data_IF_662820067056
#
_entry.id   IF_662820067056
#
_cell.length_a   1.000
_cell.length_b   1.000
_cell.length_c   1.000
_cell.angle_alpha   90.00
_cell.angle_beta   90.00
_cell.angle_gamma   90.00
#
_symmetry.space_group_name_H-M   'P 1'
#
loop_
_entity.id
_entity.type
_entity.pdbx_description
1 polymer ?
#
# COMPACT_ATOMS: atom_id res chain seq x y z
N UNK A 1 29.98 3.16 25.25
CA UNK A 1 28.81 2.47 25.69
C UNK A 1 28.40 1.98 25.23
N UNK A 2 27.84 2.43 23.88
CA UNK A 2 27.23 1.20 23.02
C UNK A 2 27.79 0.00 22.77
N UNK A 3 29.29 0.23 22.41
CA UNK A 3 29.76 -1.51 22.07
C UNK A 3 29.57 -2.40 23.21
N UNK A 4 29.73 -1.86 24.73
CA UNK A 4 29.36 -2.61 26.18
C UNK A 4 28.14 -3.65 26.04
N UNK A 5 27.24 -2.46 25.76
CA UNK A 5 25.47 -3.00 25.85
C UNK A 5 25.29 -3.88 24.66
N UNK A 6 25.88 -3.62 23.32
CA UNK A 6 25.58 -4.68 22.15
C UNK A 6 26.49 -6.04 22.58
N UNK A 7 27.23 -6.39 22.98
CA UNK A 7 27.92 -7.41 23.52
C UNK A 7 27.11 -8.34 24.90
N UNK A 8 26.90 -7.45 25.57
CA UNK A 8 26.07 -8.20 26.43
C UNK A 8 25.07 -8.35 26.15
N UNK A 9 24.28 -7.68 25.10
CA UNK A 9 22.72 -7.97 24.88
C UNK A 9 23.18 -9.86 24.08
N UNK A 10 23.81 -9.49 22.92
CA UNK A 10 24.51 -10.57 22.17
C UNK A 10 25.27 -11.72 22.91
N UNK A 11 25.54 -11.62 24.04
CA UNK A 11 25.94 -12.91 24.92
C UNK A 11 25.19 -13.20 25.86
N UNK A 12 23.84 -12.59 25.87
CA UNK A 12 22.65 -13.36 27.32
C UNK A 12 21.44 -13.66 26.11
N UNK A 13 21.50 -13.12 24.61
CA UNK A 13 19.97 -13.19 23.94
C UNK A 13 20.33 -14.38 22.96
N UNK A 14 20.11 -15.34 23.10
CA UNK A 14 20.73 -16.33 22.40
C UNK A 14 19.88 -16.48 20.80
N UNK A 15 18.98 -15.65 20.58
CA UNK A 15 18.48 -16.16 19.15
C UNK A 15 17.91 -14.48 18.39
N UNK A 16 19.07 -13.92 19.20
CA UNK A 16 19.33 -12.13 18.88
C UNK A 16 19.80 -11.97 17.61
N UNK A 17 19.18 -11.09 16.31
CA UNK A 17 20.07 -10.82 15.31
C UNK A 17 19.77 -9.26 15.32
N UNK A 18 21.27 -8.67 15.42
CA UNK A 18 21.62 -6.97 15.71
C UNK A 18 21.69 -6.70 13.56
N UNK A 19 20.61 -6.29 13.15
CA UNK A 19 20.32 -5.77 11.81
C UNK A 19 20.87 -4.18 11.82
N UNK A 20 21.39 -3.91 10.98
CA UNK A 20 21.71 -2.52 10.18
C UNK A 20 20.80 -1.97 9.43
N UNK A 21 19.77 -1.89 9.58
CA UNK A 21 18.58 -0.69 8.90
C UNK A 21 19.42 0.61 7.57
N UNK A 22 19.00 -0.18 6.59
CA UNK A 22 19.94 0.30 5.55
C UNK A 22 18.63 1.25 4.68
N UNK A 23 17.32 1.09 4.52
CA UNK A 23 16.26 1.64 3.85
C UNK A 23 15.04 1.41 4.46
N UNK A 24 14.42 2.27 5.12
CA UNK A 24 12.75 1.97 4.97
C UNK A 24 12.18 3.15 3.82
N UNK A 25 10.94 2.99 3.68
CA UNK A 25 10.27 3.18 3.10
C UNK A 25 8.45 4.05 4.06
N UNK A 26 8.43 4.92 3.12
CA UNK A 26 7.21 5.42 4.08
C UNK A 26 5.98 5.61 3.14
N UNK A 27 5.25 4.42 3.61
CA UNK A 27 3.71 3.91 2.75
C UNK A 27 2.62 4.58 3.91
N UNK A 28 1.35 5.22 3.58
CA UNK A 28 0.39 5.38 4.08
C UNK A 28 -0.55 4.91 5.44
N UNK A 29 -0.27 3.74 5.47
CA UNK A 29 -0.14 2.57 6.58
C UNK A 29 0.71 3.41 7.53
N UNK A 30 2.22 3.91 7.00
CA UNK A 30 2.84 3.91 8.65
C UNK A 30 2.34 5.46 9.00
N UNK A 31 1.95 6.46 8.19
CA UNK A 31 0.59 7.53 8.73
C UNK A 31 -0.26 7.46 9.56
N UNK A 32 -1.09 6.30 8.86
CA UNK A 32 -2.50 6.35 9.82
C UNK A 32 -2.24 5.69 11.05
N UNK A 33 -0.69 4.83 11.35
CA UNK A 33 -0.31 4.17 12.43
C UNK A 33 0.06 5.46 13.58
N UNK A 34 0.63 6.36 12.94
CA UNK A 34 1.26 7.40 13.69
C UNK A 34 -0.01 8.39 14.29
N UNK A 35 -1.16 8.56 13.42
CA UNK A 35 -2.49 9.25 13.50
C UNK A 35 -3.03 8.60 14.38
N UNK A 36 -2.87 7.37 14.61
CA UNK A 36 -3.70 5.85 15.47
C UNK A 36 -4.78 5.94 14.90
N UNK A 37 -4.99 5.90 13.49
CA UNK A 37 -6.41 5.57 12.74
C UNK A 37 -6.02 3.89 11.89
N UNK A 38 -5.28 3.86 12.43
CA UNK A 38 -4.91 2.32 11.42
C UNK A 38 -5.07 1.20 12.78
N UNK A 39 -5.54 0.11 12.32
CA UNK A 39 -5.28 -1.10 13.31
C UNK A 39 -4.39 -1.74 14.10
N UNK A 40 -3.09 -1.83 13.43
CA UNK A 40 -2.18 -1.55 14.22
C UNK A 40 -1.55 -0.74 14.97
N UNK A 41 -1.52 -0.93 16.73
CA UNK A 41 -1.44 0.04 17.34
C UNK A 41 -0.52 -0.37 18.55
N UNK A 42 1.48 -0.22 17.86
CA UNK A 42 2.24 -0.30 18.65
C UNK A 42 1.81 0.12 20.51
N UNK A 43 2.71 0.00 21.54
CA UNK A 43 2.60 0.09 23.07
C UNK A 43 3.46 1.46 22.98
N UNK A 44 2.87 2.46 22.96
CA UNK A 44 3.89 3.85 23.46
C UNK A 44 5.02 3.61 24.57
N UNK A 45 6.50 4.31 24.60
CA UNK A 45 6.42 4.81 23.43
C UNK A 45 7.17 3.72 21.87
N UNK A 46 6.60 4.05 20.85
CA UNK A 46 7.23 3.58 19.86
C UNK A 46 8.46 3.64 18.64
N UNK A 47 8.92 3.30 17.65
CA UNK A 47 9.57 3.69 17.33
C UNK A 47 8.63 3.60 15.66
N UNK A 48 8.33 4.30 15.01
CA UNK A 48 7.63 4.43 13.47
C UNK A 48 8.20 2.80 12.74
N UNK A 49 7.39 3.06 11.58
CA UNK A 49 7.95 2.06 10.13
C UNK A 49 7.73 0.74 10.21
N UNK A 50 6.17 -0.11 9.24
CA UNK A 50 5.99 -1.05 9.10
C UNK A 50 7.18 -2.11 8.15
N UNK A 51 7.96 -1.35 7.50
CA UNK A 51 8.67 -1.97 6.12
C UNK A 51 9.79 -1.06 5.97
N UNK A 52 10.94 -2.42 5.68
CA UNK A 52 12.82 -1.75 5.55
C UNK A 52 13.12 -2.85 5.19
N UNK A 53 14.65 -2.40 4.95
CA UNK A 53 15.39 -3.13 4.17
C UNK A 53 16.53 -3.12 5.57
N UNK A 54 17.44 -3.93 6.05
CA UNK A 54 18.42 -4.32 6.70
C UNK A 54 19.42 -5.20 6.18
N UNK A 55 20.41 -5.41 7.06
CA UNK A 55 21.65 -6.03 6.72
C UNK A 55 21.82 -6.78 8.26
N UNK A 56 21.58 -7.84 8.26
CA UNK A 56 22.36 -8.70 9.44
C UNK A 56 24.02 -8.08 10.00
N UNK A 57 24.05 -7.29 11.17
CA UNK A 57 25.61 -6.62 11.48
C UNK A 57 25.99 -8.06 12.59
N UNK A 58 25.23 -8.30 13.43
CA UNK A 58 26.12 -9.38 14.59
C UNK A 58 24.58 -10.73 14.45
N UNK A 59 25.03 -11.69 15.19
CA UNK A 59 24.24 -12.84 15.24
C UNK A 59 24.88 -13.21 16.61
N UNK A 60 23.55 -13.93 17.67
CA UNK A 60 23.86 -14.51 18.54
C UNK A 60 23.76 -16.03 18.44
N UNK A 61 24.37 -16.68 19.50
CA UNK A 61 25.33 -18.14 19.48
C UNK A 61 24.19 -19.11 19.43
N UNK A 62 23.23 -18.98 19.60
CA UNK A 62 21.79 -19.78 18.78
C UNK A 62 20.68 -18.98 17.32
N UNK A 63 21.31 -18.34 16.89
CA UNK A 63 20.95 -17.76 15.52
C UNK A 63 21.25 -19.13 14.38
N UNK A 64 20.61 -19.47 14.34
CA UNK A 64 20.53 -20.89 13.11
C UNK A 64 20.30 -20.45 11.46
N UNK A 65 19.02 -18.85 11.31
CA UNK A 65 18.42 -18.66 10.19
C UNK A 65 19.12 -18.18 9.46
N UNK A 66 20.18 -16.92 9.57
CA UNK A 66 21.06 -16.11 9.61
C UNK A 66 22.34 -16.20 9.87
N UNK A 67 23.26 -15.36 8.70
CA UNK A 67 24.04 -14.95 8.51
C UNK A 67 24.81 -13.64 8.51
N UNK A 68 26.11 -13.22 8.64
CA UNK A 68 26.25 -11.88 9.20
C UNK A 68 26.09 -11.45 7.62
N UNK A 69 25.91 -10.14 6.93
CA UNK A 69 26.23 -9.75 5.56
C UNK A 69 24.10 -10.19 4.99
N UNK A 70 24.17 -11.04 5.68
CA UNK A 70 22.42 -11.56 4.90
C UNK A 70 21.27 -10.45 5.27
N UNK A 71 20.43 -9.93 3.79
CA UNK A 71 19.24 -8.89 3.65
C UNK A 71 18.14 -9.61 4.20
N UNK A 72 17.42 -8.85 4.98
CA UNK A 72 16.35 -9.14 5.87
C UNK A 72 15.28 -7.99 5.57
N UNK A 73 14.05 -8.08 5.69
CA UNK A 73 13.09 -7.52 6.12
C UNK A 73 12.31 -7.89 7.46
N UNK A 74 11.34 -7.13 8.12
CA UNK A 74 10.84 -7.36 8.81
C UNK A 74 9.32 -8.41 9.05
N UNK A 75 9.29 -9.31 10.09
CA UNK A 75 8.32 -10.37 9.57
C UNK A 75 6.91 -9.93 10.08
N UNK A 76 7.19 -8.62 11.25
CA UNK A 76 6.16 -8.24 12.26
C UNK A 76 5.97 -6.54 11.54
N UNK A 77 4.96 -6.80 11.50
CA UNK A 77 4.31 -4.63 11.31
C UNK A 77 4.52 -3.91 12.06
N UNK A 78 4.68 -4.40 13.64
CA UNK A 78 5.08 -3.10 14.80
C UNK A 78 6.45 -3.16 15.35
N UNK A 79 7.24 -3.79 14.08
CA UNK A 79 8.50 -3.93 14.68
C UNK A 79 9.57 -2.43 14.52
N UNK A 80 9.17 -1.46 14.05
CA UNK A 80 9.65 -0.13 13.76
C UNK A 80 10.74 0.11 13.08
N UNK A 81 11.06 0.05 12.01
CA UNK A 81 12.27 -0.34 10.95
C UNK A 81 12.59 1.63 10.62
N UNK A 82 11.95 2.61 11.15
CA UNK A 82 12.54 3.79 11.37
C UNK A 82 13.71 4.34 12.05
N UNK A 83 14.96 3.60 12.18
CA UNK A 83 15.76 3.87 12.62
C UNK A 83 16.84 3.02 11.83
N UNK A 84 18.66 3.45 12.52
CA UNK A 84 19.38 2.97 11.61
C UNK A 84 19.91 1.62 12.29
N UNK A 85 19.51 0.86 13.12
CA UNK A 85 19.84 -0.13 14.22
C UNK A 85 18.74 -0.58 15.34
N UNK A 86 18.90 -2.18 15.24
CA UNK A 86 18.17 -2.83 15.94
C UNK A 86 18.68 -4.48 16.57
N UNK A 87 17.99 -4.71 17.42
CA UNK A 87 18.10 -5.98 17.75
C UNK A 87 16.45 -6.90 17.68
N UNK A 88 16.87 -7.71 17.41
CA UNK A 88 15.70 -9.05 16.67
C UNK A 88 15.40 -10.42 16.90
N UNK A 89 14.75 -10.74 17.45
CA UNK A 89 14.33 -12.60 17.61
C UNK A 89 14.55 -13.10 15.90
N UNK A 90 15.64 -14.13 15.56
CA UNK A 90 15.58 -14.80 14.35
C UNK A 90 14.13 -15.01 13.98
N UNK A 91 12.99 -15.09 14.42
CA UNK A 91 11.74 -15.60 14.35
C UNK A 91 11.10 -14.23 13.17
N UNK A 92 11.30 -13.31 14.03
CA UNK A 92 10.35 -12.06 13.58
C UNK A 92 11.55 -11.14 11.85
N UNK A 93 11.98 -12.07 11.79
CA UNK A 93 12.80 -11.63 10.22
C UNK A 93 12.54 -12.76 9.37
N UNK A 94 12.83 -11.73 7.83
CA UNK A 94 12.61 -12.54 6.77
C UNK A 94 13.87 -12.85 5.73
N UNK A 95 14.70 -13.55 5.75
CA UNK A 95 15.77 -13.69 4.75
C UNK A 95 15.45 -12.69 2.85
N UNK A 96 15.92 -12.05 2.43
CA UNK A 96 15.70 -12.01 0.90
C UNK A 96 17.01 -12.12 0.23
N UNK A 97 16.53 -12.22 -1.02
CA UNK A 97 18.10 -12.69 -1.99
C UNK A 97 18.87 -11.04 -1.59
N UNK A 98 19.97 -11.21 -1.42
CA UNK A 98 21.24 -10.57 -1.44
C UNK A 98 21.57 -9.32 -2.82
N UNK A 99 21.49 -10.16 -3.60
CA UNK A 99 21.24 -9.40 -5.04
C UNK A 99 20.33 -8.92 -5.14
N UNK A 100 19.38 -8.24 -5.04
CA UNK A 100 18.26 -6.96 -4.95
C UNK A 100 18.95 -6.10 -4.68
N UNK A 101 18.76 -4.74 -5.60
CA UNK A 101 19.08 -3.72 -5.04
C UNK A 101 18.62 -2.62 -3.83
N UNK A 102 18.63 -1.87 -3.19
CA UNK A 102 18.44 -1.12 -2.28
C UNK A 102 16.52 -1.23 -2.12
N UNK A 103 16.44 -0.50 -3.21
CA UNK A 103 15.40 -0.06 -3.77
C UNK A 103 14.31 -0.95 -3.48
N UNK A 104 14.54 -1.86 -4.39
CA UNK A 104 13.87 -3.17 -4.72
C UNK A 104 13.28 -3.53 -3.33
N UNK A 105 14.79 -4.04 -2.19
CA UNK A 105 14.26 -4.96 -1.04
C UNK A 105 14.03 -3.72 0.06
N UNK A 106 13.93 -2.37 0.50
CA UNK A 106 13.47 -1.94 0.77
C UNK A 106 11.65 -1.74 0.51
N UNK A 107 11.46 -2.03 -0.74
CA UNK A 107 9.75 -1.86 -1.03
C UNK A 107 9.10 -3.19 -1.47
N UNK A 108 9.36 -4.17 -1.00
CA UNK A 108 9.41 -5.50 -1.53
C UNK A 108 8.26 -6.03 -0.38
N UNK A 109 8.07 -5.57 0.72
CA UNK A 109 7.14 -6.54 1.75
C UNK A 109 5.94 -5.94 1.56
N UNK A 110 5.61 -4.82 1.65
CA UNK A 110 3.53 -4.50 1.70
C UNK A 110 3.24 -4.09 0.23
N UNK A 111 3.89 -3.27 -1.22
CA UNK A 111 3.07 -3.04 -2.16
C UNK A 111 3.15 -4.11 -3.19
N UNK A 112 4.37 -4.91 -3.23
CA UNK A 112 4.36 -5.87 -4.42
C UNK A 112 3.33 -7.23 -3.63
N UNK A 113 3.65 -7.78 -2.12
CA UNK A 113 2.83 -9.26 -2.14
C UNK A 113 1.54 -8.74 -2.54
N UNK A 114 0.96 -7.26 -1.69
CA UNK A 114 -0.54 -6.96 -1.88
C UNK A 114 -0.96 -7.29 -3.12
N UNK A 115 -0.10 -7.04 -4.25
CA UNK A 115 -1.05 -6.61 -5.66
C UNK A 115 -0.89 -8.26 -6.17
N UNK A 116 0.58 -9.07 -5.74
CA UNK A 116 0.21 -10.38 -5.91
C UNK A 116 -0.98 -11.41 -5.33
N UNK A 117 -1.00 -11.32 -3.92
CA UNK A 117 -2.02 -11.83 -3.53
C UNK A 117 -3.68 -11.09 -4.01
N UNK A 118 -3.85 -9.87 -4.08
CA UNK A 118 -5.23 -9.60 -4.84
C UNK A 118 -5.47 -10.27 -6.50
N UNK A 119 -4.13 -10.49 -7.01
CA UNK A 119 -4.21 -11.19 -8.59
C UNK A 119 -4.47 -12.51 -8.31
N UNK A 120 -4.38 -13.18 -7.16
CA UNK A 120 -4.63 -14.64 -7.05
C UNK A 120 -5.07 -15.22 -6.38
N UNK A 121 -5.83 -14.74 -5.01
CA UNK A 121 -6.36 -15.62 -3.73
C UNK A 121 -7.77 -15.24 -4.10
N UNK A 122 -8.32 -14.05 -4.89
CA UNK A 122 -9.83 -13.55 -4.89
C UNK A 122 -10.58 -14.22 -6.05
N UNK A 123 -9.94 -14.35 -7.42
CA UNK A 123 -10.55 -15.27 -8.49
C UNK A 123 -9.22 -15.85 -8.94
N UNK A 124 -10.08 -17.07 -9.86
CA UNK A 124 -9.07 -17.82 -10.65
C UNK A 124 -9.12 -16.55 -12.29
N UNK A 125 -7.94 -16.02 -12.32
CA UNK A 125 -8.05 -14.76 -13.72
C UNK A 125 -7.39 -16.32 -14.75
N UNK A 126 -8.43 -16.08 -15.97
CA UNK A 126 -7.89 -17.22 -16.84
C UNK A 126 -7.69 -16.28 -18.05
N UNK A 127 -7.17 -17.04 -19.32
CA UNK A 127 -7.58 -16.23 -20.09
C UNK A 127 -8.55 -15.31 -21.05
N UNK A 128 -8.07 -14.34 -20.92
CA UNK A 128 -9.05 -13.11 -21.70
C UNK A 128 -9.79 -12.22 -20.54
N UNK A 129 -9.56 -12.70 -19.07
CA UNK A 129 -10.07 -12.09 -18.04
C UNK A 129 -9.82 -10.27 -18.33
N UNK A 130 -10.58 -9.70 -17.55
CA UNK A 130 -10.54 -7.98 -17.62
C UNK A 130 -10.06 -7.82 -15.81
N UNK A 131 -9.11 -7.07 -15.43
CA UNK A 131 -8.95 -6.44 -14.23
C UNK A 131 -9.35 -4.77 -14.03
N UNK A 132 -10.19 -4.13 -13.57
CA UNK A 132 -10.37 -2.71 -13.59
C UNK A 132 -9.84 -2.29 -11.96
N UNK A 133 -8.72 -1.78 -11.83
CA UNK A 133 -8.43 -0.82 -10.52
C UNK A 133 -8.54 0.70 -10.86
N UNK A 134 -8.69 1.01 -9.41
CA UNK A 134 -8.90 2.28 -9.23
C UNK A 134 -7.30 2.80 -8.94
N UNK A 135 -7.21 4.23 -8.29
CA UNK A 135 -5.97 4.35 -7.86
C UNK A 135 -4.09 3.95 -8.69
N UNK A 136 -4.66 3.54 -10.03
CA UNK A 136 -3.30 3.00 -10.54
C UNK A 136 -2.34 3.48 -10.57
N UNK A 137 -2.26 4.29 -10.13
CA UNK A 137 -0.86 5.53 -9.86
C UNK A 137 0.02 5.55 -8.80
N UNK A 138 -0.84 4.48 -7.78
CA UNK A 138 0.02 4.65 -6.52
C UNK A 138 0.88 3.09 -6.21
N UNK A 139 1.50 2.90 -5.61
CA UNK A 139 2.79 1.52 -5.53
C UNK A 139 1.94 0.23 -5.72
N UNK A 140 0.66 -0.24 -5.14
CA UNK A 140 -0.12 -1.47 -5.40
C UNK A 140 -0.44 -1.06 -7.13
N UNK A 141 -0.98 0.18 -7.24
CA UNK A 141 -1.55 -0.04 -8.85
C UNK A 141 -0.63 -0.28 -9.59
N UNK A 142 0.88 -0.07 -9.62
CA UNK A 142 2.14 0.16 -10.25
C UNK A 142 2.53 -1.12 -10.54
N UNK A 143 2.22 -1.87 -9.17
CA UNK A 143 2.48 -3.22 -9.13
C UNK A 143 1.86 -4.20 -9.50
N UNK A 144 0.48 -4.13 -9.81
CA UNK A 144 -0.13 -4.68 -10.51
C UNK A 144 -0.48 -4.67 -11.89
N UNK A 145 0.28 -3.62 -12.07
CA UNK A 145 0.54 -3.29 -13.96
C UNK A 145 1.57 -4.40 -14.35
N UNK A 146 2.56 -4.19 -13.17
CA UNK A 146 3.63 -4.44 -13.93
C UNK A 146 4.12 -6.46 -13.22
N UNK A 147 2.67 -6.82 -13.29
CA UNK A 147 2.32 -8.39 -13.17
C UNK A 147 3.70 -9.08 -14.30
N UNK A 148 4.22 -10.19 -13.90
CA UNK A 148 4.63 -10.75 -15.02
C UNK A 148 4.09 -10.76 -16.79
N UNK A 149 4.83 -10.75 -17.58
CA UNK A 149 4.12 -10.39 -18.88
C UNK A 149 3.39 -11.70 -19.13
N UNK A 150 3.70 -12.86 -18.21
CA UNK A 150 3.07 -14.35 -18.70
C UNK A 150 1.59 -14.04 -18.80
N UNK A 151 1.40 -13.85 -17.24
CA UNK A 151 -0.61 -13.46 -17.29
C UNK A 151 -1.20 -12.63 -18.70
N UNK A 152 -0.02 -11.49 -19.18
CA UNK A 152 -0.95 -10.89 -20.31
C UNK A 152 -0.77 -11.22 -21.96
N UNK A 153 0.59 -12.50 -21.91
CA UNK A 153 0.73 -13.00 -23.17
C UNK A 153 -0.19 -14.36 -23.43
N UNK A 154 0.07 -14.95 -22.46
CA UNK A 154 -0.76 -16.92 -22.40
C UNK A 154 -2.23 -16.72 -21.64
N UNK A 155 -2.12 -15.49 -20.71
CA UNK A 155 -3.68 -15.87 -20.36
C UNK A 155 -4.65 -14.24 -20.60
N UNK A 156 -4.43 -13.65 -21.55
CA UNK A 156 -4.69 -12.23 -21.93
C UNK A 156 -5.62 -11.72 -20.93
N UNK A 157 -4.58 -11.70 -20.12
CA UNK A 157 -5.73 -10.56 -18.82
C UNK A 157 -5.13 -9.13 -19.28
N UNK A 158 -6.83 -8.36 -19.26
CA UNK A 158 -6.74 -7.17 -19.89
C UNK A 158 -6.54 -5.71 -18.92
N UNK A 159 -5.63 -4.81 -19.03
CA UNK A 159 -5.98 -3.35 -17.86
C UNK A 159 -6.08 -2.78 -19.17
N UNK A 160 -7.61 -2.37 -18.33
CA UNK A 160 -8.18 -1.34 -19.13
C UNK A 160 -8.21 0.29 -18.60
N UNK A 161 -8.11 1.46 -19.21
CA UNK A 161 -7.90 2.65 -18.70
C UNK A 161 -9.64 2.66 -19.22
N UNK A 162 -10.09 3.44 -18.67
CA UNK A 162 -11.64 3.92 -18.38
C UNK A 162 -12.00 5.73 -18.31
N UNK A 163 -12.22 6.13 -19.62
CA UNK A 163 -12.55 7.51 -19.91
C UNK A 163 -14.07 7.96 -19.87
N UNK A 164 -14.77 8.55 -18.90
CA UNK A 164 -15.96 8.80 -19.20
C UNK A 164 -15.82 9.49 -20.48
N UNK A 165 -15.60 10.51 -20.75
CA UNK A 165 -15.85 11.71 -21.59
C UNK A 165 -15.86 10.71 -23.09
N UNK A 166 -14.81 10.31 -23.66
CA UNK A 166 -14.85 9.90 -24.84
C UNK A 166 -15.87 8.54 -24.69
N UNK A 167 -16.70 7.78 -24.19
CA UNK A 167 -17.78 7.23 -24.10
C UNK A 167 -18.77 7.60 -24.25
N UNK A 168 -19.01 8.55 -23.23
CA UNK A 168 -20.14 9.49 -23.58
C UNK A 168 -19.93 10.65 -24.77
N UNK A 169 -19.20 10.96 -25.19
CA UNK A 169 -19.45 11.33 -26.39
C UNK A 169 -19.75 10.98 -27.84
N UNK A 170 -19.54 9.39 -27.81
CA UNK A 170 -19.74 8.20 -28.73
C UNK A 170 -21.22 8.12 -28.82
N UNK A 171 -21.71 8.77 -30.42
CA UNK A 171 -23.45 8.26 -30.93
C UNK A 171 -23.70 7.35 -30.32
N UNK A 172 -23.14 6.24 -30.60
CA UNK A 172 -23.12 4.62 -30.99
C UNK A 172 -24.18 4.51 -28.98
N UNK A 173 -23.25 5.22 -27.91
CA UNK A 173 -23.69 4.71 -26.57
C UNK A 173 -25.20 5.16 -26.19
N UNK A 174 -25.67 6.35 -27.03
CA UNK A 174 -26.53 6.94 -26.90
C UNK A 174 -27.67 5.98 -25.99
N UNK A 175 -28.20 4.60 -26.44
CA UNK A 175 -29.42 4.16 -25.38
C UNK A 175 -28.64 3.98 -24.35
N UNK A 176 -27.83 3.58 -24.03
CA UNK A 176 -26.87 3.37 -22.92
C UNK A 176 -26.75 4.06 -21.79
N UNK A 177 -26.03 5.46 -22.30
CA UNK A 177 -26.63 6.74 -21.59
C UNK A 177 -27.77 6.78 -20.89
N UNK A 178 -28.90 6.42 -21.68
CA UNK A 178 -30.64 6.42 -21.04
C UNK A 178 -30.64 5.54 -19.90
N UNK A 179 -30.26 4.46 -20.20
CA UNK A 179 -30.24 3.02 -19.04
C UNK A 179 -29.52 3.27 -18.23
N UNK A 180 -27.78 3.79 -18.10
CA UNK A 180 -27.35 4.13 -17.09
C UNK A 180 -27.79 5.13 -16.29
N UNK A 181 -28.05 6.24 -16.50
CA UNK A 181 -29.29 7.23 -15.75
C UNK A 181 -30.48 6.66 -15.48
N UNK A 182 -31.19 5.95 -15.78
CA UNK A 182 -32.67 5.70 -15.20
C UNK A 182 -32.55 4.10 -14.15
N UNK A 183 -31.05 3.55 -14.26
CA UNK A 183 -30.83 2.44 -13.18
C UNK A 183 -30.27 3.43 -11.77
N UNK A 184 -29.03 4.14 -12.15
CA UNK A 184 -28.05 5.23 -11.16
C UNK A 184 -29.31 5.81 -10.60
N UNK A 185 -30.51 6.56 -11.38
CA UNK A 185 -31.58 7.51 -10.35
C UNK A 185 -32.25 6.16 -9.40
N UNK A 186 -32.69 5.01 -10.04
CA UNK A 186 -33.44 3.87 -9.36
C UNK A 186 -32.59 3.79 -8.46
N UNK A 187 -31.75 3.33 -8.15
CA UNK A 187 -30.80 3.68 -7.05
C UNK A 187 -30.49 4.49 -5.65
N UNK A 188 -30.82 5.40 -6.40
CA UNK A 188 -30.88 6.90 -5.57
C UNK A 188 -32.14 6.92 -4.82
N UNK A 189 -32.73 6.87 -5.48
CA UNK A 189 -34.28 6.76 -5.08
C UNK A 189 -34.36 5.58 -4.00
N UNK A 190 -34.11 4.66 -4.34
CA UNK A 190 -33.95 3.20 -3.15
C UNK A 190 -33.17 3.51 -2.09
N UNK A 191 -32.02 4.16 -1.93
CA UNK A 191 -30.97 4.85 -1.29
C UNK A 191 -29.79 3.38 -1.18
N UNK A 192 -30.03 2.80 -2.17
CA UNK A 192 -28.85 2.22 -2.47
C UNK A 192 -27.83 2.45 -2.72
N UNK A 193 -27.61 3.61 -3.28
CA UNK A 193 -26.83 4.47 -4.04
C UNK A 193 -27.29 5.84 -2.96
N UNK A 194 -26.14 6.70 -2.61
CA UNK A 194 -26.23 7.48 -1.57
C UNK A 194 -25.07 8.85 -1.83
N UNK A 195 -25.85 10.00 -2.45
CA UNK A 195 -24.69 11.21 -2.97
C UNK A 195 -23.61 11.13 -1.77
N UNK A 196 -22.40 11.74 -2.13
CA UNK A 196 -21.22 12.08 -1.55
C UNK A 196 -21.72 12.92 -0.11
N UNK A 197 -21.49 13.59 1.15
CA UNK A 197 -21.85 14.28 1.70
C UNK A 197 -21.45 15.92 0.99
N UNK A 198 -22.64 16.74 0.56
CA UNK A 198 -22.83 18.11 0.31
C UNK A 198 -22.38 18.92 1.21
N UNK A 199 -21.75 20.23 0.19
CA UNK A 199 -21.67 21.48 1.26
C UNK A 199 -22.55 22.65 -0.08
N UNK A 200 -23.76 22.81 -0.11
CA UNK A 200 -24.38 24.09 -0.83
C UNK A 200 -24.12 25.37 -0.34
N UNK A 201 -23.76 25.70 -2.00
CA UNK A 201 -23.15 27.41 -1.69
C UNK A 201 -23.93 28.36 -2.90
N UNK A 202 -24.40 29.37 -2.59
CA UNK A 202 -24.99 30.53 -3.63
C UNK A 202 -23.56 30.50 -4.63
N UNK A 203 -24.00 30.83 -6.29
CA UNK A 203 -23.22 30.76 -7.06
C UNK A 203 -23.05 32.10 -6.97
N UNK A 204 -22.72 33.34 -5.95
CA UNK A 204 -22.33 34.31 -5.93
C UNK A 204 -20.59 34.12 -5.04
N UNK A 205 -21.03 32.83 -4.75
CA UNK A 205 -20.09 32.72 -3.28
C UNK A 205 -18.94 31.65 -3.82
N UNK A 206 -19.06 31.77 -5.52
CA UNK A 206 -18.14 30.61 -6.42
C UNK A 206 -16.69 30.57 -5.99
N UNK A 207 -15.96 31.83 -5.97
CA UNK A 207 -14.66 31.71 -5.55
C UNK A 207 -14.15 31.05 -4.28
N UNK A 208 -15.02 30.85 -3.09
CA UNK A 208 -14.98 30.71 -2.00
C UNK A 208 -15.39 28.87 -1.93
N UNK A 209 -16.02 28.65 -2.72
CA UNK A 209 -16.63 27.58 -3.04
C UNK A 209 -15.35 26.81 -3.91
N UNK A 210 -14.62 27.25 -4.87
CA UNK A 210 -13.34 26.89 -5.72
C UNK A 210 -12.58 26.41 -4.38
N UNK A 211 -11.95 27.00 -3.83
CA UNK A 211 -11.20 27.79 -2.62
C UNK A 211 -11.05 26.54 -1.45
N UNK A 212 -12.56 26.11 -1.38
CA UNK A 212 -13.16 24.83 -0.37
C UNK A 212 -12.65 23.68 -1.10
N UNK A 213 -13.63 23.63 -2.28
CA UNK A 213 -13.14 22.17 -3.34
C UNK A 213 -11.91 21.55 -3.44
N UNK A 214 -10.59 22.10 -3.52
CA UNK A 214 -9.71 22.15 -3.75
C UNK A 214 -9.04 21.03 -2.40
N UNK A 215 -9.36 21.70 -1.30
CA UNK A 215 -9.31 20.81 0.16
C UNK A 215 -9.85 19.29 -0.07
N UNK A 216 -9.48 18.08 1.01
CA UNK A 216 -9.77 17.05 0.89
C UNK A 216 -11.26 17.65 1.64
N UNK A 217 -12.42 17.24 1.49
CA UNK A 217 -13.33 17.07 2.31
C UNK A 217 -14.71 17.01 1.45
N UNK A 218 -16.72 17.96 1.87
CA UNK A 218 -17.42 17.70 1.34
C UNK A 218 -17.88 18.56 0.18
N UNK A 219 -18.20 17.82 -1.04
CA UNK A 219 -18.34 18.26 -2.78
C UNK A 219 -19.04 19.26 -2.30
N UNK A 220 -18.58 20.41 -2.90
CA UNK A 220 -19.55 21.71 -3.19
C UNK A 220 -20.28 21.80 -4.04
N UNK A 221 -21.40 22.56 -3.93
CA UNK A 221 -22.54 22.21 -4.48
C UNK A 221 -22.90 23.67 -5.24
N UNK A 222 -22.72 24.66 -6.08
CA UNK A 222 -23.22 25.81 -6.71
C UNK A 222 -24.85 25.62 -6.19
N UNK A 223 -25.45 26.02 -6.19
CA UNK A 223 -27.27 26.35 -6.31
C UNK A 223 -27.60 27.63 -6.68
N UNK A 224 -28.24 27.77 -7.83
CA UNK A 224 -28.44 28.81 -8.43
C UNK A 224 -29.96 29.71 -8.31
#
# INVERSE_FOLDING_TARGET
METLLSVMILSHSRNIVHIKWLAAPINPADLNTLEGVYPVKPPLPAVPGLEGYGRVEKIGSRVKKFRVGDHVLPAKADMGTWRTDGYHDEADLVAIDNSLSMEASATLLINPPTAYRMLKDFVDLKPGDTIIQNGANSAVGRAVIQAPTGPFIFKDIRLIGFWITPWFDDVKNAEERKRMFAELSGWMKSGKFIPPPLEKRNIEDFASAIEAAVKFGKKQLLVM
#
